data_IF_418108497588
#
_entry.id   IF_418108497588
#
_cell.length_a   1.000
_cell.length_b   1.000
_cell.length_c   1.000
_cell.angle_alpha   90.00
_cell.angle_beta   90.00
_cell.angle_gamma   90.00
#
_symmetry.space_group_name_H-M   'P 1'
#
loop_
_entity.id
_entity.type
_entity.pdbx_description
1 polymer ?
#
# COMPACT_ATOMS: atom_id res chain seq x y z
N UNK A 1 -11.41 7.37 -12.50
CA UNK A 1 -10.73 6.24 -12.93
C UNK A 1 -9.37 6.51 -11.78
N UNK A 2 -9.12 7.92 -11.20
CA UNK A 2 -8.42 8.02 -10.61
C UNK A 2 -8.51 8.52 -9.10
N UNK A 3 -10.07 8.71 -8.41
CA UNK A 3 -10.53 8.53 -7.17
C UNK A 3 -10.81 7.53 -6.87
N UNK A 4 -11.15 6.24 -7.53
CA UNK A 4 -11.04 5.03 -7.23
C UNK A 4 -9.54 3.99 -6.43
N UNK A 5 -8.70 4.31 -8.01
CA UNK A 5 -7.35 4.23 -7.50
C UNK A 5 -6.38 4.93 -6.00
N UNK A 6 -6.77 6.44 -5.70
CA UNK A 6 -6.89 6.94 -5.13
C UNK A 6 -7.15 6.38 -3.23
N UNK A 7 -8.59 5.84 -3.39
CA UNK A 7 -9.63 5.31 -2.29
C UNK A 7 -8.90 4.15 -2.23
N UNK A 8 -8.22 3.43 -3.01
CA UNK A 8 -7.99 1.99 -2.82
C UNK A 8 -6.35 2.12 -1.59
N UNK A 9 -5.64 3.51 -2.65
CA UNK A 9 -4.45 3.25 -2.19
C UNK A 9 -4.19 3.67 -0.42
N UNK A 10 -5.57 4.67 -0.43
CA UNK A 10 -5.77 4.83 0.99
C UNK A 10 -5.68 3.89 2.07
N UNK A 11 -6.51 3.10 1.50
CA UNK A 11 -6.99 1.35 2.63
C UNK A 11 -5.73 0.74 2.21
N UNK A 12 -4.80 1.00 1.35
CA UNK A 12 -3.55 -0.42 1.41
C UNK A 12 -2.53 0.16 2.10
N UNK A 13 -2.64 1.38 2.57
CA UNK A 13 -1.47 2.40 3.32
C UNK A 13 -2.00 2.32 4.77
N UNK A 14 -3.32 2.21 5.16
CA UNK A 14 -4.01 2.38 6.49
C UNK A 14 -3.92 0.94 6.82
N UNK A 15 -4.25 -0.15 6.05
CA UNK A 15 -3.91 -1.35 6.52
C UNK A 15 -2.47 -1.77 6.63
N UNK A 16 -1.37 -1.21 5.39
CA UNK A 16 -0.07 -1.43 6.34
C UNK A 16 0.56 -0.82 6.99
N UNK A 17 -0.02 0.32 8.11
CA UNK A 17 0.19 1.00 9.09
C UNK A 17 -0.25 0.11 10.36
N UNK A 18 -1.35 -0.28 9.90
CA UNK A 18 -1.93 -1.23 11.11
C UNK A 18 -1.40 -2.48 11.41
N UNK A 19 -0.93 -3.07 10.10
CA UNK A 19 0.24 -4.18 10.59
C UNK A 19 1.49 -3.89 11.32
N UNK A 20 2.03 -2.87 10.72
CA UNK A 20 3.27 -1.79 11.63
C UNK A 20 3.22 -2.01 12.80
N UNK A 21 1.75 -1.16 12.69
CA UNK A 21 1.14 -0.91 14.70
C UNK A 21 0.97 -2.14 15.08
N UNK A 22 0.49 -3.72 14.93
CA UNK A 22 0.38 -4.59 15.89
C UNK A 22 2.13 -5.14 15.54
N UNK A 23 2.68 -5.50 14.90
CA UNK A 23 4.10 -6.12 15.07
C UNK A 23 4.83 -5.12 15.93
N UNK A 24 4.76 -3.38 16.21
CA UNK A 24 5.21 -2.80 17.26
C UNK A 24 4.80 -3.03 18.39
N UNK A 25 3.44 -3.58 18.90
CA UNK A 25 3.17 -3.97 20.18
C UNK A 25 3.92 -5.18 21.25
N UNK A 26 4.48 -6.32 19.84
CA UNK A 26 5.27 -7.12 20.15
C UNK A 26 6.62 -6.76 20.66
N UNK A 27 6.96 -7.50 22.14
CA UNK A 27 8.08 -6.82 22.87
C UNK A 27 9.48 -7.82 22.13
N UNK A 28 9.59 -8.28 21.04
CA UNK A 28 10.23 -8.86 20.22
C UNK A 28 10.07 -9.20 18.58
N UNK A 29 11.33 -9.60 17.77
CA UNK A 29 10.96 -9.41 16.54
C UNK A 29 9.61 -9.92 16.34
N UNK A 30 8.89 -9.37 15.13
CA UNK A 30 8.37 -9.90 14.39
C UNK A 30 8.15 -11.08 13.71
N UNK A 31 7.54 -12.22 13.37
CA UNK A 31 7.26 -13.61 12.76
C UNK A 31 8.03 -13.25 10.86
N UNK A 32 8.75 -14.05 10.83
CA UNK A 32 8.65 -13.81 9.38
C UNK A 32 7.65 -13.44 8.22
N UNK A 33 7.02 -14.28 8.98
CA UNK A 33 5.47 -14.09 7.73
C UNK A 33 4.77 -12.89 7.92
N UNK A 34 4.99 -12.11 9.18
CA UNK A 34 4.56 -10.85 9.30
C UNK A 34 5.30 -9.69 8.20
N UNK A 35 6.53 -9.75 8.56
CA UNK A 35 7.28 -9.45 7.79
C UNK A 35 7.38 -9.14 5.98
N UNK A 36 7.31 -10.88 5.64
CA UNK A 36 6.77 -10.71 4.51
C UNK A 36 4.93 -10.44 3.75
N UNK A 37 4.20 -10.40 4.99
CA UNK A 37 3.07 -9.72 4.38
C UNK A 37 3.11 -8.26 4.07
N UNK A 38 4.25 -7.35 5.08
CA UNK A 38 4.13 -6.09 4.41
C UNK A 38 4.66 -5.75 3.68
N UNK A 39 5.79 -6.90 2.92
CA UNK A 39 6.57 -6.54 1.60
C UNK A 39 5.67 -6.90 0.80
N UNK A 40 5.04 -7.76 0.93
CA UNK A 40 3.85 -8.24 0.10
C UNK A 40 3.06 -6.66 -0.41
N UNK A 41 2.38 -6.57 0.62
CA UNK A 41 1.79 -5.31 0.65
C UNK A 41 1.95 -4.29 0.08
N UNK A 42 3.24 -4.02 0.29
CA UNK A 42 4.20 -2.74 -0.21
C UNK A 42 4.67 -2.81 -1.68
N UNK A 43 4.47 -4.07 -2.44
CA UNK A 43 4.48 -4.43 -3.81
C UNK A 43 2.97 -3.83 -4.21
N UNK A 44 2.35 -4.23 -3.93
CA UNK A 44 0.85 -4.12 -4.17
C UNK A 44 0.43 -2.21 -3.96
N UNK A 45 0.81 -1.69 -3.18
CA UNK A 45 0.92 -0.12 -2.99
C UNK A 45 1.53 0.54 -4.37
N UNK A 46 2.80 -0.22 -4.60
CA UNK A 46 3.22 0.46 -5.53
C UNK A 46 3.26 0.15 -7.17
N UNK A 47 2.17 -1.11 -7.28
CA UNK A 47 1.75 -1.05 -8.09
C UNK A 47 0.33 -0.69 -8.83
N UNK A 48 -0.56 0.38 -7.80
CA UNK A 48 -1.68 0.55 -7.53
C UNK A 48 -0.93 2.52 -7.70
N UNK A 49 0.17 2.92 -6.98
CA UNK A 49 0.49 4.00 -6.90
C UNK A 49 1.16 4.40 -8.57
N UNK A 50 1.94 3.42 -9.43
CA UNK A 50 2.11 3.26 -11.03
C UNK A 50 0.88 3.31 -11.63
N UNK A 51 -0.12 2.64 -11.32
CA UNK A 51 -1.22 2.50 -12.17
C UNK A 51 -2.19 4.15 -11.87
N UNK A 52 -1.89 4.54 -10.61
CA UNK A 52 -2.39 6.06 -10.58
C UNK A 52 -1.97 6.94 -11.31
N UNK A 53 -0.50 6.80 -11.35
CA UNK A 53 0.23 7.96 -11.83
C UNK A 53 0.02 7.62 -13.64
N UNK A 54 -0.11 6.89 -14.27
CA UNK A 54 -0.51 6.44 -15.79
C UNK A 54 -1.46 6.79 -15.73
N UNK A 55 -2.66 6.88 -15.20
CA UNK A 55 -3.92 7.01 -15.30
C UNK A 55 -4.14 8.81 -14.98
N UNK A 56 -3.32 9.17 -13.75
CA UNK A 56 -3.28 11.10 -14.34
C UNK A 56 -2.82 11.28 -15.25
N UNK A 57 -1.55 11.05 -15.62
CA UNK A 57 -0.63 11.10 -17.05
C UNK A 57 -2.03 10.71 -18.37
N UNK A 58 -2.87 9.58 -18.49
CA UNK A 58 -3.71 9.82 -19.59
C UNK A 58 -4.75 10.67 -19.28
N UNK A 59 -5.60 11.46 -18.18
CA UNK A 59 -6.45 12.45 -18.19
C UNK A 59 -5.91 13.96 -18.70
N UNK A 60 -4.06 14.19 -18.62
CA UNK A 60 -3.73 15.33 -18.79
C UNK A 60 -3.32 14.67 -20.21
N UNK A 61 -2.85 14.27 -21.10
CA UNK A 61 -3.28 14.57 -22.51
C UNK A 61 -4.02 14.57 -23.02
N UNK A 62 -3.96 15.66 -24.12
CA UNK A 62 -5.18 16.16 -25.08
C UNK A 62 -5.79 15.48 -26.11
#
# INVERSE_FOLDING_TARGET
>A
MSDKLTALLERLKAHQRDLILAMAEHDGMPAGSALRQVAELENVIAAVEAVADEEADRARRP
#
